data_IF_519144185133
#
_entry.id   IF_519144185133
#
_cell.length_a   1.000
_cell.length_b   1.000
_cell.length_c   1.000
_cell.angle_alpha   90.00
_cell.angle_beta   90.00
_cell.angle_gamma   90.00
#
_symmetry.space_group_name_H-M   'P 1'
#
loop_
_entity.id
_entity.type
_entity.pdbx_description
1 polymer ?
#
# COMPACT_ATOMS: atom_id res chain seq x y z
N UNK A 1 -5.61 -33.86 22.55
CA UNK A 1 -5.83 -32.12 22.58
C UNK A 1 -4.46 -31.69 21.18
N UNK A 2 -4.12 -30.38 20.97
CA UNK A 2 -3.30 -30.04 20.64
C UNK A 2 -1.73 -30.05 21.10
N UNK A 3 -1.36 -30.41 21.99
CA UNK A 3 -0.12 -31.49 22.86
C UNK A 3 -0.29 -32.92 22.74
N UNK A 4 -1.52 -33.61 22.73
CA UNK A 4 -0.99 -35.06 22.54
C UNK A 4 -1.24 -35.62 21.20
N UNK A 5 -1.34 -34.83 20.30
CA UNK A 5 -1.34 -34.78 18.58
C UNK A 5 -0.07 -34.63 18.41
N UNK A 6 0.74 -33.52 19.18
CA UNK A 6 2.16 -33.47 19.03
C UNK A 6 3.04 -34.23 19.22
N UNK A 7 2.37 -35.02 20.78
CA UNK A 7 3.34 -36.19 21.20
C UNK A 7 3.19 -37.90 19.90
N UNK A 8 2.03 -37.41 19.22
CA UNK A 8 1.44 -39.11 18.79
C UNK A 8 2.69 -38.54 17.36
N UNK A 9 2.69 -37.30 16.84
CA UNK A 9 3.81 -37.13 15.62
C UNK A 9 5.04 -37.17 15.89
N UNK A 10 5.62 -36.61 17.22
CA UNK A 10 7.13 -37.24 17.93
C UNK A 10 7.40 -36.02 17.22
N UNK A 11 6.45 -34.61 17.55
CA UNK A 11 7.04 -33.27 16.99
C UNK A 11 7.18 -32.73 19.04
N UNK A 12 7.00 -33.27 19.84
CA UNK A 12 7.01 -33.10 20.95
C UNK A 12 7.76 -33.94 22.12
N UNK A 13 8.33 -34.37 22.56
CA UNK A 13 8.97 -35.29 23.59
C UNK A 13 8.38 -34.47 25.01
N UNK A 14 7.52 -35.16 25.60
CA UNK A 14 7.31 -34.77 26.94
C UNK A 14 8.44 -35.27 27.98
N UNK A 15 9.21 -36.02 27.83
CA UNK A 15 10.73 -36.20 28.89
C UNK A 15 11.23 -35.70 28.24
N UNK A 16 11.52 -34.72 27.36
CA UNK A 16 12.59 -33.61 27.06
C UNK A 16 13.24 -32.66 28.48
N UNK A 17 12.49 -32.77 28.81
CA UNK A 17 12.24 -31.71 30.20
C UNK A 17 11.89 -30.13 29.60
N UNK A 18 11.36 -29.67 28.41
CA UNK A 18 11.29 -28.34 27.98
C UNK A 18 9.80 -28.46 27.97
N UNK A 19 9.38 -27.13 28.54
CA UNK A 19 7.90 -26.83 28.11
C UNK A 19 7.21 -26.97 26.63
N UNK A 20 6.11 -27.10 26.30
CA UNK A 20 5.63 -27.74 25.43
C UNK A 20 5.65 -26.01 24.32
N UNK A 21 6.49 -26.18 23.52
CA UNK A 21 6.10 -24.57 22.74
C UNK A 21 5.73 -24.98 20.91
N UNK A 22 4.20 -24.46 21.14
CA UNK A 22 3.46 -24.82 19.73
C UNK A 22 4.13 -24.28 18.96
N UNK A 23 5.09 -23.09 18.70
CA UNK A 23 5.54 -22.83 17.42
C UNK A 23 6.71 -23.83 17.14
N UNK A 24 7.55 -24.33 18.05
CA UNK A 24 8.36 -25.41 17.85
C UNK A 24 7.93 -26.59 17.36
N UNK A 25 6.77 -27.28 17.94
CA UNK A 25 6.01 -28.25 17.47
C UNK A 25 5.54 -27.97 16.13
N UNK A 26 4.97 -27.04 15.66
CA UNK A 26 4.17 -27.22 14.53
C UNK A 26 3.77 -25.92 13.67
N UNK A 27 5.33 -25.26 13.56
CA UNK A 27 6.23 -24.68 12.78
C UNK A 27 6.47 -24.79 11.45
N UNK A 28 6.82 -25.11 10.25
CA UNK A 28 7.62 -25.29 9.17
C UNK A 28 8.80 -24.61 10.00
N UNK A 29 10.49 -24.85 9.44
CA UNK A 29 11.74 -24.77 9.90
C UNK A 29 12.04 -23.22 9.38
N UNK A 30 12.52 -22.31 9.97
CA UNK A 30 12.50 -20.87 9.33
C UNK A 30 13.43 -21.14 8.11
N UNK A 31 13.45 -20.11 7.44
CA UNK A 31 14.36 -20.26 5.78
C UNK A 31 14.72 -18.65 5.82
N UNK A 32 15.90 -18.63 4.83
CA UNK A 32 16.76 -17.30 4.92
C UNK A 32 16.97 -16.90 5.69
N UNK A 33 17.10 -15.33 5.75
CA UNK A 33 17.57 -14.26 7.01
C UNK A 33 16.92 -14.44 8.13
N UNK A 34 15.94 -15.10 8.26
CA UNK A 34 15.33 -15.23 9.39
C UNK A 34 15.90 -17.03 10.42
N UNK A 35 16.44 -17.53 9.12
CA UNK A 35 17.13 -18.76 9.66
C UNK A 35 18.16 -18.26 10.79
N UNK A 36 19.17 -17.67 9.16
CA UNK A 36 20.54 -17.39 9.78
C UNK A 36 20.47 -16.25 11.37
N UNK A 37 19.88 -15.61 11.07
CA UNK A 37 19.91 -14.79 12.29
C UNK A 37 19.05 -15.26 13.73
N UNK A 38 18.40 -16.31 13.27
CA UNK A 38 17.56 -16.89 14.57
C UNK A 38 16.31 -16.34 14.89
N UNK A 39 16.22 -15.05 14.23
CA UNK A 39 14.67 -14.81 14.20
C UNK A 39 14.22 -13.85 13.31
N UNK A 40 12.89 -13.30 12.83
CA UNK A 40 11.95 -12.70 12.46
C UNK A 40 12.51 -11.24 13.00
N UNK A 41 13.31 -10.21 11.36
CA UNK A 41 13.79 -8.93 11.96
C UNK A 41 12.30 -7.75 11.90
N UNK A 42 10.94 -7.97 11.46
CA UNK A 42 9.80 -7.39 11.91
C UNK A 42 9.22 -7.74 13.33
N UNK A 43 9.89 -8.64 14.03
CA UNK A 43 9.55 -9.27 15.62
C UNK A 43 10.11 -8.27 16.01
N UNK A 44 11.70 -8.29 15.86
CA UNK A 44 13.12 -7.92 16.33
C UNK A 44 12.82 -6.18 16.24
N UNK A 45 12.31 -5.69 15.19
CA UNK A 45 11.99 -4.34 15.19
C UNK A 45 11.01 -3.57 16.22
N UNK A 46 9.85 -4.53 16.22
CA UNK A 46 8.93 -4.29 16.49
C UNK A 46 8.51 -4.17 18.50
N UNK A 47 9.42 -5.34 18.73
CA UNK A 47 10.01 -5.53 20.11
C UNK A 47 10.79 -4.05 20.28
N UNK A 48 11.76 -4.18 20.00
CA UNK A 48 12.51 -2.82 19.66
C UNK A 48 11.90 -1.41 20.02
N UNK A 49 11.06 -1.01 19.50
CA UNK A 49 10.52 0.12 19.47
C UNK A 49 9.23 -0.16 20.57
N UNK A 50 8.48 -1.40 21.06
CA UNK A 50 7.92 -1.10 22.21
C UNK A 50 8.57 -1.25 23.48
N UNK A 51 9.88 -1.83 23.30
CA UNK A 51 10.35 -1.93 24.67
C UNK A 51 12.02 -0.79 24.81
N UNK A 52 12.42 -0.21 24.02
CA UNK A 52 13.36 0.42 23.97
C UNK A 52 14.81 -0.23 24.13
N UNK A 53 14.66 -1.11 24.03
CA UNK A 53 15.77 -2.15 24.09
C UNK A 53 16.02 -2.95 22.60
N UNK A 54 17.54 -3.07 22.24
CA UNK A 54 17.90 -4.33 21.36
C UNK A 54 17.73 -5.57 21.62
N UNK A 55 16.73 -6.05 21.32
CA UNK A 55 16.42 -7.48 21.93
C UNK A 55 17.40 -8.34 20.89
N UNK A 56 17.46 -9.44 22.06
CA UNK A 56 18.70 -10.51 21.47
C UNK A 56 18.00 -12.03 21.46
N UNK A 57 18.65 -12.54 20.28
CA UNK A 57 17.72 -13.63 19.98
C UNK A 57 17.91 -15.07 21.66
N UNK A 58 16.64 -15.93 21.49
CA UNK A 58 15.71 -16.42 20.59
C UNK A 58 14.58 -15.17 21.16
N UNK A 59 13.85 -14.65 20.25
CA UNK A 59 12.92 -13.76 20.81
C UNK A 59 11.76 -14.13 20.91
N UNK A 60 11.46 -13.05 22.27
CA UNK A 60 9.77 -14.28 23.26
C UNK A 60 8.51 -14.10 22.58
N UNK A 61 7.65 -14.85 22.63
CA UNK A 61 6.46 -14.41 22.17
C UNK A 61 5.47 -12.77 22.04
N UNK A 62 5.56 -12.49 23.12
CA UNK A 62 5.42 -11.32 23.97
C UNK A 62 6.70 -10.65 24.56
N UNK A 63 6.45 -9.41 25.05
CA UNK A 63 7.23 -7.91 25.62
C UNK A 63 6.19 -7.48 26.36
N UNK A 64 6.94 -6.94 27.58
CA UNK A 64 6.35 -5.59 28.20
C UNK A 64 6.84 -4.26 27.66
N UNK A 65 5.75 -3.58 26.85
CA UNK A 65 6.40 -2.59 26.43
C UNK A 65 6.77 -1.71 28.04
N UNK A 66 7.86 -0.57 27.20
CA UNK A 66 8.45 0.53 28.61
C UNK A 66 7.75 1.56 28.63
N UNK A 67 6.18 1.82 28.16
CA UNK A 67 5.24 3.12 28.48
C UNK A 67 4.21 2.36 27.44
N UNK A 68 3.23 2.87 28.11
CA UNK A 68 1.28 2.94 27.88
C UNK A 68 1.49 2.75 26.19
N UNK A 69 0.87 1.77 25.34
CA UNK A 69 1.10 1.93 23.95
C UNK A 69 0.00 2.92 23.21
N UNK A 70 -0.18 3.82 22.53
CA UNK A 70 -1.19 4.40 21.65
C UNK A 70 -1.52 3.80 20.34
N UNK A 71 -2.57 4.13 19.55
CA UNK A 71 -3.10 4.14 18.56
C UNK A 71 -1.51 4.29 17.55
N UNK A 72 -1.16 5.74 17.38
CA UNK A 72 -0.31 6.54 16.81
C UNK A 72 1.18 5.74 17.20
N UNK A 73 1.41 4.72 18.07
CA UNK A 73 2.43 4.10 18.14
C UNK A 73 2.68 2.73 17.33
N UNK A 74 1.30 2.03 17.18
CA UNK A 74 1.01 0.99 16.43
C UNK A 74 1.47 1.63 15.29
N UNK A 75 0.75 2.49 14.63
CA UNK A 75 0.43 2.67 13.28
C UNK A 75 2.06 3.26 13.18
N UNK A 76 2.67 3.67 13.84
CA UNK A 76 4.38 4.08 13.45
C UNK A 76 5.09 2.67 13.40
N UNK A 77 4.99 1.88 14.09
CA UNK A 77 5.40 0.53 13.94
C UNK A 77 4.95 -0.08 12.58
N UNK A 78 3.75 -0.01 12.05
CA UNK A 78 3.47 -0.60 10.60
C UNK A 78 3.71 0.32 9.87
N UNK A 79 4.39 1.76 9.55
CA UNK A 79 4.83 2.12 9.04
C UNK A 79 6.41 2.21 8.84
N UNK A 80 7.29 1.13 9.37
CA UNK A 80 8.45 0.99 9.93
C UNK A 80 9.40 0.08 8.60
N UNK A 81 10.58 0.41 8.21
CA UNK A 81 11.02 -0.20 7.25
C UNK A 81 12.87 -0.39 7.73
N UNK A 82 12.99 -0.32 9.29
CA UNK A 82 13.77 -0.64 9.94
C UNK A 82 14.95 0.23 10.37
N UNK A 83 14.21 1.94 10.54
CA UNK A 83 14.96 2.73 10.04
C UNK A 83 16.16 3.40 11.45
N UNK A 84 17.64 3.57 11.51
CA UNK A 84 18.07 3.50 12.40
C UNK A 84 18.94 2.61 12.98
N UNK A 85 19.08 1.12 12.08
CA UNK A 85 19.64 -0.21 13.08
C UNK A 85 20.12 -0.80 11.72
N UNK A 86 20.77 -1.55 11.83
CA UNK A 86 21.72 -2.40 10.70
C UNK A 86 21.04 -3.26 9.49
N UNK A 87 19.79 -3.08 9.86
CA UNK A 87 18.87 -3.30 9.14
C UNK A 87 18.08 -2.67 7.89
N UNK A 88 18.34 -0.99 7.92
CA UNK A 88 18.10 -0.56 7.76
C UNK A 88 18.32 0.05 5.71
N UNK A 89 17.92 -0.30 4.58
CA UNK A 89 17.84 -0.58 3.85
C UNK A 89 17.05 1.09 2.85
N UNK A 90 16.88 1.65 4.00
CA UNK A 90 16.06 3.10 3.28
C UNK A 90 17.07 3.98 2.24
N UNK A 91 18.54 4.17 2.78
CA UNK A 91 19.66 4.92 2.03
C UNK A 91 19.23 6.32 2.17
N UNK A 92 18.63 6.32 3.22
CA UNK A 92 18.38 8.26 3.70
C UNK A 92 17.04 8.25 2.60
N UNK A 93 16.16 7.38 2.62
CA UNK A 93 14.84 7.85 1.29
C UNK A 93 15.55 8.28 0.30
N UNK A 94 16.32 7.68 -0.48
CA UNK A 94 17.05 8.68 -1.56
C UNK A 94 16.09 8.00 -2.87
N UNK A 95 15.44 6.45 -2.54
CA UNK A 95 14.77 5.59 -3.67
C UNK A 95 13.91 4.94 -2.46
N UNK A 96 12.65 4.15 -3.20
CA UNK A 96 11.52 3.81 -2.20
C UNK A 96 12.31 2.20 -1.25
N UNK A 97 11.98 2.33 -0.17
CA UNK A 97 12.47 1.30 0.92
C UNK A 97 11.55 0.05 0.80
N UNK A 98 10.33 0.08 -0.52
CA UNK A 98 9.40 -0.75 -0.48
C UNK A 98 10.75 -2.19 -1.94
N UNK A 99 10.92 -1.75 -2.96
CA UNK A 99 12.07 -2.77 -3.22
C UNK A 99 13.23 -3.31 -2.50
N UNK A 100 13.38 -3.69 -1.15
CA UNK A 100 14.39 -4.31 -0.87
C UNK A 100 14.48 -6.04 -0.77
N UNK A 101 15.94 -6.59 -0.72
CA UNK A 101 15.98 -8.13 -0.20
C UNK A 101 15.75 -8.30 1.21
N UNK A 102 15.37 -7.03 1.97
CA UNK A 102 14.87 -7.20 3.73
C UNK A 102 13.63 -6.74 3.79
N UNK A 103 13.15 -7.94 4.45
CA UNK A 103 11.97 -7.64 4.62
C UNK A 103 11.70 -6.72 5.61
N UNK A 104 11.08 -5.70 5.28
CA UNK A 104 10.82 -4.70 6.02
C UNK A 104 8.85 -4.98 6.73
N UNK A 105 8.67 -3.93 7.48
CA UNK A 105 7.18 -4.11 7.96
C UNK A 105 6.09 -3.16 6.78
N UNK A 106 6.29 -2.43 6.40
CA UNK A 106 5.67 -1.34 5.20
C UNK A 106 6.46 -1.74 3.93
N UNK A 107 6.04 -2.70 3.19
CA UNK A 107 6.75 -3.48 2.00
C UNK A 107 5.63 -2.98 0.87
N UNK A 108 6.30 -3.83 -0.94
CA UNK A 108 5.65 -3.08 -1.54
C UNK A 108 4.36 -3.98 -2.15
N UNK A 109 3.77 -5.05 -1.33
CA UNK A 109 2.71 -6.20 -1.41
C UNK A 109 1.75 -5.75 0.20
N UNK A 110 1.91 -4.55 0.45
CA UNK A 110 1.09 -4.04 1.54
C UNK A 110 -0.34 -3.33 0.50
N UNK A 111 -1.50 -4.40 0.97
CA UNK A 111 -3.04 -3.94 0.30
C UNK A 111 -3.98 -2.74 1.36
N UNK A 112 -3.11 -3.26 2.22
CA UNK A 112 -4.12 -2.71 3.51
C UNK A 112 -3.31 -2.85 4.95
N UNK A 113 -3.24 -1.66 5.55
CA UNK A 113 -3.06 -1.38 6.84
C UNK A 113 -3.95 -1.41 7.90
N UNK A 114 -3.84 -1.38 9.32
CA UNK A 114 -5.01 -1.63 9.95
C UNK A 114 -4.48 -1.68 11.32
N UNK A 115 -5.08 -0.62 12.61
CA UNK A 115 -5.35 -0.50 13.76
C UNK A 115 -6.65 -0.63 14.33
N UNK A 116 -6.68 -1.76 15.19
CA UNK A 116 -8.29 -1.78 15.56
C UNK A 116 -8.08 -1.23 17.21
N UNK A 117 -8.81 -0.35 17.48
CA UNK A 117 -8.99 -0.08 19.07
C UNK A 117 -10.16 -0.65 19.32
N UNK A 118 -10.03 -1.64 20.38
CA UNK A 118 -11.13 -2.53 21.03
C UNK A 118 -10.99 -1.51 22.83
N UNK A 119 -12.59 -0.95 22.76
CA UNK A 119 -12.62 -0.14 23.96
C UNK A 119 -14.16 -0.92 25.43
N UNK A 120 -13.33 -0.24 25.99
CA UNK A 120 -14.42 -0.39 27.30
C UNK A 120 -15.37 0.48 27.70
N UNK A 121 -16.15 0.11 28.00
CA UNK A 121 -17.02 1.33 28.79
C UNK A 121 -17.85 2.55 27.87
N UNK A 122 -17.60 2.12 26.78
CA UNK A 122 -18.71 2.89 25.59
C UNK A 122 -19.72 2.44 24.86
N UNK A 123 -21.11 3.01 24.78
CA UNK A 123 -21.67 2.61 23.99
C UNK A 123 -21.24 1.18 22.80
N UNK A 124 -22.02 0.51 22.67
CA UNK A 124 -21.30 -1.33 21.45
C UNK A 124 -21.25 -0.34 20.18
N UNK A 125 -22.09 0.73 19.86
CA UNK A 125 -21.66 1.52 18.23
C UNK A 125 -20.35 1.71 18.45
N UNK A 126 -19.70 1.92 19.45
CA UNK A 126 -18.37 2.92 19.78
C UNK A 126 -17.22 1.99 20.01
N UNK A 127 -17.55 0.73 20.81
CA UNK A 127 -16.65 -0.36 20.85
C UNK A 127 -15.48 -0.85 20.22
N UNK A 128 -15.72 -0.06 18.70
CA UNK A 128 -14.38 -0.73 17.95
C UNK A 128 -14.14 0.63 16.76
N UNK A 129 -12.91 0.76 16.93
CA UNK A 129 -12.48 2.17 16.00
C UNK A 129 -11.40 1.29 15.13
N UNK A 130 -11.61 1.20 14.00
CA UNK A 130 -10.85 0.41 12.82
C UNK A 130 -10.11 1.53 11.64
N UNK A 131 -8.85 1.97 12.20
CA UNK A 131 -8.28 2.74 12.17
C UNK A 131 -7.18 1.81 10.60
N UNK A 132 -8.09 2.62 9.18
CA UNK A 132 -7.17 1.60 8.18
C UNK A 132 -7.02 2.50 6.90
N UNK A 133 -5.98 2.07 6.23
CA UNK A 133 -5.11 2.47 4.95
C UNK A 133 -5.87 1.69 4.21
N UNK A 134 -6.03 2.57 2.93
CA UNK A 134 -5.62 1.26 1.26
C UNK A 134 -4.34 1.53 0.91
N UNK A 135 -3.63 0.64 0.63
CA UNK A 135 -2.17 0.82 0.28
C UNK A 135 -1.38 0.45 1.50
N UNK A 136 -0.04 1.10 1.26
CA UNK A 136 0.87 1.27 2.16
C UNK A 136 0.62 2.27 3.22
N UNK A 137 0.98 2.08 4.58
CA UNK A 137 0.67 2.84 5.38
C UNK A 137 1.79 4.08 5.21
N UNK A 138 3.03 4.18 4.82
CA UNK A 138 4.03 5.07 4.81
C UNK A 138 3.67 6.00 3.50
N UNK A 139 2.85 5.55 2.92
CA UNK A 139 2.44 6.81 1.69
C UNK A 139 0.75 6.98 1.93
N UNK A 140 0.45 6.75 2.78
CA UNK A 140 -1.22 6.44 3.18
C UNK A 140 -1.86 6.69 4.44
N UNK A 141 -2.74 7.60 4.57
CA UNK A 141 -3.24 8.19 5.68
C UNK A 141 -4.46 6.49 6.57
N UNK A 142 -4.27 6.83 8.01
CA UNK A 142 -5.05 6.27 8.79
C UNK A 142 -6.35 6.47 8.49
N UNK A 143 -7.49 6.14 8.60
CA UNK A 143 -8.63 6.74 8.53
C UNK A 143 -9.66 5.66 9.46
N UNK A 144 -10.60 6.28 10.60
CA UNK A 144 -10.94 5.65 11.74
C UNK A 144 -12.44 5.07 10.94
N UNK A 145 -12.81 3.94 10.79
CA UNK A 145 -13.74 3.78 10.57
C UNK A 145 -14.60 3.05 11.80
N UNK A 146 -15.90 3.74 12.29
CA UNK A 146 -16.24 2.88 13.45
C UNK A 146 -17.42 1.64 13.23
N UNK A 147 -17.42 0.93 14.34
CA UNK A 147 -18.35 -0.08 14.20
C UNK A 147 -19.57 0.48 13.87
N UNK A 148 -20.05 1.04 14.71
CA UNK A 148 -21.29 1.72 15.11
C UNK A 148 -21.72 2.52 13.30
N UNK A 149 -21.14 2.20 11.96
CA UNK A 149 -21.73 2.54 11.01
C UNK A 149 -23.00 1.84 10.50
N UNK A 150 -23.87 2.39 9.70
CA UNK A 150 -25.06 1.65 9.05
C UNK A 150 -24.67 1.27 6.98
N UNK A 151 -23.56 2.22 6.54
CA UNK A 151 -22.88 1.84 5.55
C UNK A 151 -21.78 2.12 4.97
N UNK A 152 -20.82 1.43 4.35
CA UNK A 152 -19.69 1.72 4.10
C UNK A 152 -19.87 2.94 2.98
N UNK A 153 -18.59 3.50 3.25
CA UNK A 153 -17.95 4.87 3.07
C UNK A 153 -17.90 4.67 1.08
N UNK A 154 -18.45 5.56 0.63
CA UNK A 154 -18.72 5.51 -0.58
C UNK A 154 -17.53 5.66 -1.49
N UNK A 155 -17.03 5.15 -2.27
CA UNK A 155 -16.17 4.47 -3.22
C UNK A 155 -15.18 3.26 -2.60
N UNK A 156 -15.60 3.00 -1.56
CA UNK A 156 -15.06 2.00 -0.46
C UNK A 156 -15.05 0.69 -0.26
N UNK A 157 -16.27 0.23 -1.08
CA UNK A 157 -16.51 -0.84 -1.54
C UNK A 157 -16.62 -1.29 -2.83
N UNK A 158 -16.55 -2.52 -3.10
CA UNK A 158 -17.04 -3.30 -4.20
C UNK A 158 -17.77 -3.45 -4.87
N UNK A 159 -19.09 -4.62 -3.90
CA UNK A 159 -19.99 -5.17 -3.77
C UNK A 159 -20.91 -4.56 -2.48
N UNK A 160 -22.47 -4.25 -2.68
CA UNK A 160 -22.95 -4.15 -1.26
C UNK A 160 -22.56 -5.37 -0.42
N UNK A 161 -22.95 -5.31 0.98
CA UNK A 161 -22.33 -6.32 1.28
C UNK A 161 -23.31 -7.87 1.33
N UNK A 162 -24.64 -7.58 1.39
CA UNK A 162 -25.67 -8.40 1.00
C UNK A 162 -24.96 -9.55 -0.54
N UNK A 163 -24.94 -8.78 -1.19
CA UNK A 163 -24.12 -9.56 -2.32
C UNK A 163 -22.67 -9.72 -2.51
N UNK A 164 -21.76 -9.03 -1.73
CA UNK A 164 -20.39 -9.68 -1.37
C UNK A 164 -20.58 -11.28 -0.57
N UNK A 165 -21.49 -11.05 0.82
CA UNK A 165 -21.92 -12.72 1.42
C UNK A 165 -22.51 -13.16 0.33
N UNK A 166 -23.57 -13.25 -0.04
CA UNK A 166 -24.17 -14.16 -1.57
C UNK A 166 -23.21 -15.21 -2.17
N UNK A 167 -21.77 -14.17 -2.74
CA UNK A 167 -21.02 -14.48 -3.53
C UNK A 167 -19.62 -15.39 -3.17
N UNK A 168 -19.78 -15.38 -1.46
CA UNK A 168 -18.61 -15.58 -0.33
C UNK A 168 -17.32 -14.82 -0.91
N UNK A 169 -17.39 -13.77 -1.27
CA UNK A 169 -16.72 -12.53 -1.77
C UNK A 169 -15.59 -13.13 -2.84
N UNK A 170 -15.77 -14.06 -4.03
CA UNK A 170 -15.12 -14.69 -4.73
C UNK A 170 -14.91 -13.34 -5.98
N UNK A 171 -13.79 -13.12 -5.74
CA UNK A 171 -13.77 -11.86 -6.67
C UNK A 171 -14.11 -12.08 -8.23
N UNK A 172 -15.00 -11.10 -9.14
CA UNK A 172 -15.21 -11.00 -9.86
C UNK A 172 -14.61 -10.70 -10.80
N UNK A 173 -14.35 -10.87 -12.54
CA UNK A 173 -12.81 -10.63 -13.41
C UNK A 173 -13.38 -9.08 -13.53
N UNK A 174 -14.19 -8.81 -13.38
CA UNK A 174 -14.69 -7.06 -13.77
C UNK A 174 -13.53 -6.55 -12.21
N UNK A 175 -13.58 -7.01 -11.14
CA UNK A 175 -13.14 -6.13 -10.08
C UNK A 175 -11.62 -5.84 -10.68
N UNK A 176 -11.03 -6.62 -11.02
CA UNK A 176 -9.53 -6.33 -11.81
C UNK A 176 -9.37 -5.20 -12.52
N UNK A 177 -10.35 -4.95 -13.07
CA UNK A 177 -10.79 -3.88 -14.13
C UNK A 177 -9.89 -2.03 -13.20
N UNK A 178 -9.44 -1.14 -13.64
CA UNK A 178 -9.04 -0.05 -13.06
C UNK A 178 -10.46 0.72 -13.13
N UNK A 179 -10.81 1.36 -11.70
CA UNK A 179 -12.17 1.99 -11.73
C UNK A 179 -11.68 3.09 -11.08
N UNK A 180 -12.06 4.24 -11.51
CA UNK A 180 -12.16 5.57 -10.87
C UNK A 180 -13.20 6.09 -9.77
N UNK A 181 -14.37 5.29 -9.93
CA UNK A 181 -15.10 5.24 -8.69
C UNK A 181 -14.71 4.50 -7.35
N UNK A 182 -13.38 3.72 -7.56
CA UNK A 182 -12.93 3.49 -6.28
C UNK A 182 -12.09 4.29 -5.58
N UNK A 183 -12.17 4.45 -4.36
CA UNK A 183 -10.73 5.47 -3.68
C UNK A 183 -10.03 4.51 -3.78
N UNK A 184 -9.61 2.98 -3.55
CA UNK A 184 -8.31 2.30 -3.35
C UNK A 184 -7.68 2.43 -4.96
N UNK A 185 -8.12 2.67 -6.00
CA UNK A 185 -7.41 2.84 -7.39
C UNK A 185 -6.75 4.42 -6.99
N UNK A 186 -7.37 5.08 -6.51
CA UNK A 186 -6.54 6.58 -6.10
C UNK A 186 -5.22 6.29 -5.46
N UNK A 187 -5.28 5.62 -4.09
CA UNK A 187 -4.59 5.20 -3.09
C UNK A 187 -3.27 4.95 -3.73
N UNK A 188 -3.73 3.94 -5.19
CA UNK A 188 -2.98 2.86 -5.92
C UNK A 188 -2.35 4.07 -6.41
N UNK A 189 -2.31 4.25 -7.13
CA UNK A 189 -1.71 5.95 -8.14
C UNK A 189 -1.07 7.11 -7.25
N UNK A 190 -1.44 6.90 -5.95
CA UNK A 190 -0.53 7.84 -5.38
C UNK A 190 0.64 7.03 -4.37
N UNK A 191 0.59 5.65 -4.31
CA UNK A 191 2.05 5.35 -4.19
C UNK A 191 2.93 4.79 -4.99
N UNK A 192 2.41 4.31 -6.63
CA UNK A 192 2.94 4.02 -7.29
C UNK A 192 3.81 5.00 -7.95
N UNK A 193 3.24 6.60 -7.58
CA UNK A 193 3.97 7.77 -8.14
C UNK A 193 4.82 8.31 -7.05
N UNK A 194 4.33 7.86 -5.94
CA UNK A 194 5.76 8.44 -4.86
C UNK A 194 6.36 7.01 -4.37
N UNK A 195 6.51 5.90 -4.96
CA UNK A 195 7.84 5.21 -4.86
C UNK A 195 9.02 5.16 -6.37
N UNK A 196 7.79 5.92 -7.18
CA UNK A 196 8.85 6.02 -9.20
C UNK A 196 9.63 7.31 -8.36
N UNK A 197 9.66 8.27 -7.54
CA UNK A 197 10.49 9.27 -7.07
C UNK A 197 10.46 9.73 -5.60
N UNK A 198 10.32 8.66 -4.59
CA UNK A 198 10.28 8.21 -3.23
C UNK A 198 11.29 9.58 -2.61
N UNK A 199 12.22 9.76 -2.70
CA UNK A 199 12.82 10.54 -2.08
C UNK A 199 12.60 12.15 -2.53
N UNK A 200 12.31 12.57 -3.32
CA UNK A 200 11.82 13.53 -4.14
C UNK A 200 10.48 14.28 -3.35
N UNK A 201 9.49 13.22 -2.88
CA UNK A 201 8.13 13.57 -2.87
C UNK A 201 7.46 13.04 -1.87
N UNK A 202 8.19 11.99 -0.95
CA UNK A 202 7.52 11.06 0.39
C UNK A 202 7.33 12.00 1.32
N UNK A 203 8.33 13.54 1.68
CA UNK A 203 8.05 14.36 2.95
C UNK A 203 7.16 15.14 2.71
N UNK A 204 6.47 15.52 1.60
CA UNK A 204 5.43 16.26 0.96
C UNK A 204 4.12 15.22 1.56
N UNK A 205 4.53 14.27 1.10
CA UNK A 205 3.05 13.01 1.36
C UNK A 205 2.56 13.03 2.46
N UNK A 206 3.79 12.38 3.45
CA UNK A 206 4.06 12.26 4.63
C UNK A 206 3.54 13.69 5.95
N UNK A 207 3.58 14.63 4.92
CA UNK A 207 3.51 15.64 6.00
C UNK A 207 1.78 16.26 6.00
N UNK A 208 1.08 15.90 4.84
CA UNK A 208 -0.28 15.80 4.13
C UNK A 208 -0.49 14.87 5.37
N UNK A 209 -0.48 13.08 5.64
CA UNK A 209 -0.73 12.76 6.01
C UNK A 209 -0.72 12.59 7.51
N UNK A 210 -0.03 13.61 8.04
CA UNK A 210 0.44 13.70 9.32
C UNK A 210 -0.34 14.51 9.75
N UNK A 211 -0.81 15.75 9.14
CA UNK A 211 -1.63 16.75 9.56
C UNK A 211 -3.22 16.02 9.26
N UNK A 212 -3.63 15.07 8.78
CA UNK A 212 -4.46 15.13 8.66
C UNK A 212 -5.22 13.93 9.27
N UNK A 213 -3.90 12.61 9.85
CA UNK A 213 -4.16 12.00 10.92
C UNK A 213 -4.24 12.86 12.55
N UNK A 214 -3.54 13.59 12.24
CA UNK A 214 -3.61 14.61 13.54
C UNK A 214 -4.62 15.36 14.68
N UNK A 215 -5.34 16.06 13.44
CA UNK A 215 -6.59 16.37 13.11
C UNK A 215 -7.91 15.37 13.65
N UNK A 216 -7.35 14.39 12.93
CA UNK A 216 -8.72 13.41 12.97
C UNK A 216 -8.00 12.62 14.63
N UNK A 217 -6.55 12.69 15.04
CA UNK A 217 -6.89 12.38 16.51
C UNK A 217 -7.69 13.42 17.18
N UNK A 218 -7.49 14.47 17.47
CA UNK A 218 -7.26 15.61 18.27
C UNK A 218 -9.32 15.84 18.17
N UNK A 219 -9.78 15.39 17.48
CA UNK A 219 -11.38 15.45 17.25
C UNK A 219 -12.26 14.19 17.83
N UNK A 220 -11.39 13.32 18.23
CA UNK A 220 -12.05 11.83 18.59
C UNK A 220 -12.65 12.06 18.96
N UNK A 221 -12.62 12.79 20.84
CA UNK A 221 -13.10 12.77 21.88
C UNK A 221 -14.26 13.62 21.78
N UNK A 222 -14.51 14.76 21.18
CA UNK A 222 -15.56 15.19 20.78
C UNK A 222 -16.62 14.63 20.11
N UNK A 223 -15.85 13.83 18.57
CA UNK A 223 -17.36 13.16 17.81
C UNK A 223 -17.52 12.02 18.98
N UNK A 224 -17.04 11.62 19.49
CA UNK A 224 -17.61 10.38 20.28
C UNK A 224 -18.51 11.01 21.93
N UNK A 225 -18.87 11.81 21.95
CA UNK A 225 -19.07 12.56 22.99
C UNK A 225 -20.54 12.91 22.63
N UNK A 226 -20.46 13.35 21.53
CA UNK A 226 -21.51 13.61 20.20
C UNK A 226 -22.62 11.93 19.95
N UNK A 227 -21.36 11.44 19.35
CA UNK A 227 -22.11 10.03 19.07
C UNK A 227 -23.26 9.31 20.66
N UNK A 228 -21.91 9.56 21.42
CA UNK A 228 -22.84 9.14 22.87
C UNK A 228 -23.81 9.79 23.23
N UNK A 229 -24.05 10.94 23.18
CA UNK A 229 -25.50 11.87 23.47
C UNK A 229 -26.26 11.17 22.69
N UNK A 230 -26.46 11.27 20.82
CA UNK A 230 -27.49 10.83 20.54
C UNK A 230 -27.16 8.94 20.06
N UNK A 231 -26.59 8.52 20.86
CA UNK A 231 -26.91 7.05 20.84
C UNK A 231 -27.85 7.00 22.85
N UNK A 232 -27.71 7.66 22.78
CA UNK A 232 -28.44 7.45 24.38
C UNK A 232 -29.58 7.86 24.24
N UNK A 233 -30.05 9.05 23.15
CA UNK A 233 -31.79 9.10 22.95
C UNK A 233 -32.05 8.68 21.80
N UNK A 234 -31.54 8.13 20.80
CA UNK A 234 -31.92 7.55 19.70
C UNK A 234 -30.82 6.77 18.45
N UNK A 235 -30.62 5.44 19.04
CA UNK A 235 -29.84 4.50 18.85
C UNK A 235 -29.36 4.98 17.18
N UNK A 236 -30.70 5.05 16.43
CA UNK A 236 -30.25 5.33 15.04
C UNK A 236 -30.23 6.46 14.73
N UNK A 237 -30.18 7.52 15.34
CA UNK A 237 -29.56 8.93 15.24
C UNK A 237 -28.13 9.09 15.50
N UNK A 238 -27.76 7.73 16.52
CA UNK A 238 -26.23 8.15 16.82
C UNK A 238 -25.33 7.13 15.65
N UNK A 239 -25.76 6.24 15.29
CA UNK A 239 -25.56 5.31 14.08
C UNK A 239 -24.83 5.91 12.77
N UNK A 240 -26.07 7.08 12.65
CA UNK A 240 -26.57 7.75 11.20
C UNK A 240 -25.22 8.78 11.61
N UNK A 241 -24.95 9.54 13.06
CA UNK A 241 -24.13 10.76 12.95
C UNK A 241 -22.66 9.90 12.50
N UNK A 242 -22.33 8.79 13.06
CA UNK A 242 -21.29 7.82 13.05
C UNK A 242 -20.52 7.77 11.83
N UNK A 243 -21.90 7.44 10.84
CA UNK A 243 -22.07 7.16 9.34
C UNK A 243 -21.69 8.16 8.41
N UNK A 244 -22.42 9.28 8.79
CA UNK A 244 -21.71 10.69 8.34
C UNK A 244 -20.52 11.08 8.39
N UNK A 245 -20.23 10.86 9.44
CA UNK A 245 -18.70 11.20 10.12
C UNK A 245 -17.51 10.56 9.54
N UNK A 246 -17.82 9.21 9.36
CA UNK A 246 -16.72 7.93 8.98
C UNK A 246 -16.42 8.19 7.54
N UNK A 247 -17.95 8.77 6.46
CA UNK A 247 -18.07 8.87 5.60
C UNK A 247 -17.13 10.24 4.53
N UNK A 248 -17.66 11.03 5.72
CA UNK A 248 -17.10 12.44 5.17
C UNK A 248 -15.21 12.12 5.47
N UNK A 249 -14.41 11.72 6.64
CA UNK A 249 -13.13 11.45 6.57
C UNK A 249 -12.63 10.70 5.06
N UNK A 250 -13.43 9.45 4.75
CA UNK A 250 -12.79 8.89 4.19
C UNK A 250 -13.13 9.35 2.43
N UNK A 251 -13.62 10.51 2.54
CA UNK A 251 -14.24 11.05 1.33
C UNK A 251 -13.00 12.47 1.20
N UNK A 252 -12.57 13.03 2.51
CA UNK A 252 -11.81 14.00 2.67
C UNK A 252 -10.12 13.41 2.55
N UNK A 253 -10.06 12.07 2.93
CA UNK A 253 -8.82 11.49 2.72
C UNK A 253 -8.46 10.99 1.53
N UNK A 254 -9.50 10.54 0.52
CA UNK A 254 -9.70 10.37 -1.05
C UNK A 254 -9.53 11.62 -2.24
N UNK A 255 -10.03 12.38 -1.64
CA UNK A 255 -9.98 13.93 -2.26
C UNK A 255 -8.54 14.52 -2.16
N UNK A 256 -8.21 14.57 -0.95
CA UNK A 256 -6.10 15.06 -0.66
C UNK A 256 -5.44 14.00 -1.50
N UNK A 257 -5.90 13.00 -1.47
CA UNK A 257 -5.28 11.93 -2.55
C UNK A 257 -4.90 12.17 -3.88
N UNK A 258 -5.99 12.71 -4.32
CA UNK A 258 -6.31 13.42 -5.70
C UNK A 258 -5.74 14.52 -5.51
N UNK A 259 -5.33 15.41 -4.86
CA UNK A 259 -4.95 16.75 -4.86
C UNK A 259 -3.34 16.52 -4.88
N UNK A 260 -2.79 15.59 -4.25
CA UNK A 260 -1.55 14.87 -3.53
C UNK A 260 -1.20 14.74 -5.11
N UNK A 261 -1.93 13.43 -5.77
CA UNK A 261 -1.28 13.24 -7.52
C UNK A 261 -1.14 14.12 -8.39
N UNK A 262 -2.30 14.98 -8.08
CA UNK A 262 -2.22 16.72 -9.20
C UNK A 262 -0.69 17.62 -8.69
N UNK A 263 -0.36 17.55 -7.85
CA UNK A 263 0.86 18.20 -7.50
C UNK A 263 2.34 17.35 -7.28
N UNK A 264 2.41 16.24 -7.71
CA UNK A 264 3.57 15.46 -7.54
C UNK A 264 3.55 15.75 -9.24
N UNK A 265 5.04 15.85 -9.81
CA UNK A 265 5.29 15.41 -10.91
C UNK A 265 5.40 14.38 -11.75
N UNK A 266 4.47 14.73 -12.59
CA UNK A 266 4.10 13.17 -13.71
C UNK A 266 4.71 14.01 -15.14
N UNK A 267 4.85 12.75 -15.25
CA UNK A 267 4.86 12.86 -17.20
C UNK A 267 3.60 12.06 -17.73
N UNK A 268 2.89 13.11 -18.40
CA UNK A 268 1.46 12.55 -19.60
C UNK A 268 2.32 11.60 -20.76
N UNK A 269 1.61 10.37 -20.06
CA UNK A 269 2.12 9.37 -20.55
C UNK A 269 1.16 8.97 -21.94
N UNK A 270 0.72 8.41 -23.45
CA UNK A 270 -0.01 8.13 -24.32
C UNK A 270 0.10 6.65 -25.02
N UNK A 271 -0.72 5.45 -24.49
CA UNK A 271 -0.58 4.25 -25.36
C UNK A 271 -1.58 4.27 -26.63
N UNK A 272 -1.48 4.73 -27.77
CA UNK A 272 -2.37 4.89 -28.72
C UNK A 272 -3.11 3.77 -28.95
N UNK A 273 -2.61 1.98 -28.61
CA UNK A 273 -3.05 1.18 -28.56
C UNK A 273 -3.62 1.05 -27.19
N UNK A 274 -5.02 0.97 -27.10
CA UNK A 274 -5.79 0.59 -25.98
C UNK A 274 -6.22 -0.71 -25.28
N UNK A 275 -6.32 -1.75 -26.62
CA UNK A 275 -6.58 -3.24 -26.95
C UNK A 275 -5.53 -4.09 -27.31
N UNK A 276 -4.95 -4.73 -26.01
CA UNK A 276 -4.04 -5.48 -26.27
C UNK A 276 -4.21 -7.46 -25.97
N UNK A 277 -4.00 -8.63 -26.51
CA UNK A 277 -3.89 -9.48 -25.92
C UNK A 277 -2.77 -10.11 -25.87
N UNK A 278 -3.38 -10.79 -24.55
CA UNK A 278 -2.09 -11.61 -24.18
C UNK A 278 -0.73 -12.50 -24.70
N UNK A 279 -1.38 -13.23 -26.13
CA UNK A 279 -1.15 -13.67 -27.20
C UNK A 279 -0.24 -13.44 -28.18
N UNK A 280 -0.16 -11.63 -28.16
CA UNK A 280 0.46 -11.22 -28.96
C UNK A 280 2.13 -11.25 -28.82
N UNK A 281 2.90 -10.51 -30.36
CA UNK A 281 3.86 -10.34 -30.15
C UNK A 281 4.14 -8.94 -30.95
N UNK A 282 5.20 -8.68 -31.22
CA UNK A 282 5.67 -7.49 -31.76
C UNK A 282 6.15 -6.13 -30.28
N UNK A 283 5.78 -5.22 -31.07
CA UNK A 283 5.94 -3.95 -29.99
C UNK A 283 4.35 -2.96 -29.51
N UNK A 284 4.89 -2.57 -27.92
CA UNK A 284 3.73 -1.56 -27.95
C UNK A 284 4.41 -0.41 -28.14
N UNK A 285 3.73 0.31 -28.70
CA UNK A 285 4.12 2.21 -28.86
C UNK A 285 3.68 3.03 -27.62
N UNK A 286 4.44 3.72 -26.96
CA UNK A 286 3.99 4.74 -25.98
C UNK A 286 4.70 5.96 -26.31
N UNK A 287 4.02 7.17 -26.16
CA UNK A 287 4.38 8.55 -26.03
C UNK A 287 4.37 8.92 -24.91
N UNK A 288 5.54 9.98 -24.55
CA UNK A 288 5.53 10.79 -23.52
C UNK A 288 5.85 12.16 -23.74
N UNK A 289 5.19 13.02 -23.73
CA UNK A 289 4.51 14.29 -24.31
C UNK A 289 4.90 15.32 -23.34
N UNK A 290 5.56 15.64 -24.24
CA UNK A 290 6.33 17.26 -24.02
C UNK A 290 5.39 18.07 -23.04
N UNK A 291 5.70 18.39 -21.64
CA UNK A 291 5.03 20.01 -21.66
C UNK A 291 5.73 21.04 -20.22
N UNK A 292 5.23 22.41 -20.80
CA UNK A 292 6.16 23.15 -20.11
C UNK A 292 7.64 22.87 -19.57
N UNK A 293 8.07 23.19 -18.57
CA UNK A 293 9.36 22.30 -18.09
C UNK A 293 9.79 20.90 -18.02
N UNK A 294 9.14 20.06 -18.12
CA UNK A 294 9.07 18.98 -18.58
C UNK A 294 9.29 18.70 -19.92
N UNK A 295 10.22 19.08 -20.88
CA UNK A 295 10.64 18.37 -22.13
C UNK A 295 11.21 17.01 -22.09
N UNK A 296 10.61 16.12 -23.41
CA UNK A 296 11.01 14.86 -23.85
C UNK A 296 12.71 15.00 -24.25
N UNK A 297 13.32 16.10 -24.57
CA UNK A 297 14.50 15.93 -24.77
C UNK A 297 15.69 15.73 -23.81
N UNK A 298 15.27 16.11 -22.64
CA UNK A 298 16.07 15.87 -21.40
C UNK A 298 15.92 14.87 -20.58
N UNK A 299 15.23 13.43 -20.87
CA UNK A 299 14.90 12.54 -20.71
C UNK A 299 16.21 11.50 -21.08
N UNK A 300 16.78 10.69 -20.28
CA UNK A 300 17.63 9.61 -20.46
C UNK A 300 16.70 8.11 -20.92
N UNK A 301 16.72 8.36 -22.16
CA UNK A 301 15.67 7.24 -22.88
C UNK A 301 16.24 5.76 -21.80
N UNK A 302 17.79 5.58 -22.22
CA UNK A 302 18.02 4.12 -21.68
C UNK A 302 17.27 3.72 -20.43
N UNK A 303 16.86 4.69 -19.41
CA UNK A 303 16.40 4.57 -18.12
C UNK A 303 15.05 3.56 -18.60
N UNK A 304 14.54 3.82 -19.21
CA UNK A 304 12.95 3.44 -19.75
C UNK A 304 12.57 2.44 -19.29
N UNK A 305 11.75 2.29 -18.66
CA UNK A 305 10.84 0.91 -18.37
C UNK A 305 9.55 0.81 -18.36
N UNK A 306 8.95 -0.15 -18.85
CA UNK A 306 7.14 0.03 -18.92
C UNK A 306 6.81 -1.55 -17.87
N UNK A 307 5.95 -1.38 -17.14
CA UNK A 307 5.65 -2.59 -16.75
C UNK A 307 4.07 -1.97 -15.98
N UNK A 308 3.18 -2.97 -15.07
CA UNK A 308 1.94 -2.90 -14.61
C UNK A 308 2.33 -1.98 -13.23
N UNK A 309 1.75 -1.57 -12.15
CA UNK A 309 1.57 -1.23 -11.01
C UNK A 309 1.90 -2.29 -9.83
N UNK A 310 2.54 -2.37 -8.90
CA UNK A 310 2.69 -3.22 -7.62
C UNK A 310 3.95 -4.11 -7.69
N UNK A 311 4.76 -4.25 -8.83
CA UNK A 311 5.98 -4.15 -9.04
C UNK A 311 7.34 -3.43 -9.13
N UNK A 312 8.35 -4.34 -8.84
CA UNK A 312 9.46 -3.42 -9.02
C UNK A 312 9.96 -3.05 -10.16
N UNK A 313 10.19 -1.68 -10.60
CA UNK A 313 10.66 -1.14 -12.11
C UNK A 313 11.35 -1.50 -12.28
N UNK A 314 12.69 -2.26 -11.40
CA UNK A 314 13.69 -2.95 -11.90
C UNK A 314 13.79 -4.29 -12.85
N UNK A 315 12.27 -4.71 -12.84
CA UNK A 315 11.82 -5.56 -13.08
C UNK A 315 11.01 -5.54 -14.82
N UNK A 316 11.28 -4.44 -14.60
CA UNK A 316 9.89 -3.78 -15.93
C UNK A 316 10.60 -3.99 -17.49
N UNK A 317 9.89 -4.42 -18.53
CA UNK A 317 10.47 -4.13 -19.67
C UNK A 317 11.26 -2.84 -19.92
N UNK A 318 12.57 -2.97 -20.45
CA UNK A 318 13.20 -1.97 -21.08
C UNK A 318 13.04 -1.03 -22.40
N UNK A 319 13.18 -0.12 -22.72
CA UNK A 319 12.71 0.63 -23.57
C UNK A 319 13.59 0.07 -25.19
N UNK A 320 13.31 -0.67 -25.90
CA UNK A 320 13.93 -1.26 -27.52
C UNK A 320 14.00 -0.10 -28.03
N UNK A 321 13.62 0.73 -28.39
CA UNK A 321 13.37 2.27 -29.08
C UNK A 321 12.84 3.29 -28.89
N UNK A 322 13.67 4.24 -29.24
CA UNK A 322 12.91 5.32 -29.16
C UNK A 322 13.41 6.92 -30.52
N UNK A 323 12.51 7.54 -30.37
CA UNK A 323 12.48 8.94 -31.45
C UNK A 323 11.72 9.96 -30.77
N UNK A 324 12.56 10.94 -31.20
CA UNK A 324 11.95 12.36 -31.02
C UNK A 324 10.83 12.87 -32.13
N UNK A 325 9.67 12.97 -31.56
CA UNK A 325 8.76 13.06 -33.11
C UNK A 325 7.95 13.91 -32.08
N UNK A 326 6.98 15.12 -32.49
CA UNK A 326 6.13 15.80 -32.25
C UNK A 326 4.58 14.92 -32.89
N UNK A 327 4.08 14.57 -31.64
CA UNK A 327 2.76 13.69 -31.61
C UNK A 327 1.81 14.21 -32.19
N UNK A 328 1.21 15.43 -31.16
CA UNK A 328 0.53 16.13 -30.93
C UNK A 328 0.44 17.49 -31.77
N UNK A 329 1.07 17.96 -32.30
CA UNK A 329 1.10 18.93 -33.35
C UNK A 329 1.17 20.38 -32.09
N UNK A 330 1.95 20.16 -31.44
CA UNK A 330 2.10 21.04 -30.33
C UNK A 330 3.25 22.42 -30.78
N UNK A 331 4.70 21.33 -31.59
CA UNK A 331 5.81 22.19 -32.38
C UNK A 331 6.57 21.49 -30.87
N UNK A 332 6.52 21.17 -30.27
CA UNK A 332 7.61 20.56 -29.16
C UNK A 332 7.57 19.07 -29.76
N UNK A 333 8.96 18.60 -29.41
CA UNK A 333 9.07 17.33 -30.02
C UNK A 333 8.45 16.50 -28.37
N UNK A 334 8.21 15.07 -28.98
CA UNK A 334 7.45 14.64 -27.71
C UNK A 334 8.78 12.75 -27.93
N UNK A 335 8.34 11.80 -27.08
CA UNK A 335 9.01 10.82 -26.96
C UNK A 335 8.21 9.86 -27.25
N UNK A 336 8.21 9.36 -28.34
CA UNK A 336 7.75 8.17 -28.72
C UNK A 336 8.94 6.53 -28.69
N UNK A 337 8.36 5.62 -28.03
CA UNK A 337 8.52 4.90 -27.42
C UNK A 337 8.33 3.43 -27.61
N UNK A 338 9.30 2.43 -28.32
CA UNK A 338 8.81 1.02 -28.50
C UNK A 338 9.03 0.02 -27.17
N UNK A 339 8.40 -1.14 -26.78
CA UNK A 339 8.93 -1.80 -26.06
C UNK A 339 7.93 -3.23 -26.10
N UNK A 340 9.16 -4.22 -26.39
CA UNK A 340 8.80 -6.08 -26.40
C UNK A 340 7.40 -6.10 -26.16
N UNK A 341 6.64 -6.76 -26.19
CA UNK A 341 5.24 -7.36 -26.06
C UNK A 341 5.40 -8.78 -24.88
N UNK A 342 5.89 -9.45 -25.25
CA UNK A 342 5.70 -10.83 -25.17
C UNK A 342 6.76 -11.02 -23.56
N UNK A 343 7.85 -10.36 -23.20
CA UNK A 343 8.15 -10.04 -21.65
C UNK A 343 6.71 -8.96 -20.98
N UNK A 344 6.50 -7.79 -21.55
CA UNK A 344 5.66 -7.21 -20.99
C UNK A 344 4.44 -7.81 -20.78
N UNK A 345 3.52 -8.46 -21.11
CA UNK A 345 2.69 -9.26 -21.17
C UNK A 345 2.85 -10.58 -19.77
N UNK A 346 4.14 -10.85 -19.84
CA UNK A 346 4.17 -11.75 -19.10
C UNK A 346 4.48 -11.33 -17.51
N UNK A 347 4.28 -9.89 -17.33
CA UNK A 347 3.47 -9.00 -16.00
C UNK A 347 2.33 -8.91 -16.04
N UNK A 348 1.51 -9.23 -16.49
CA UNK A 348 0.51 -9.00 -16.82
C UNK A 348 -0.39 -10.30 -16.44
N UNK A 349 -1.01 -10.09 -15.06
CA UNK A 349 -2.33 -11.11 -15.01
C UNK A 349 -2.73 -10.80 -13.26
N UNK A 350 -4.25 -10.80 -13.89
CA UNK A 350 -4.89 -11.20 -14.86
C UNK A 350 -5.04 -10.47 -15.79
N UNK A 351 -5.69 -11.06 -17.24
CA UNK A 351 -6.01 -9.73 -17.91
C UNK A 351 -7.22 -9.03 -17.51
N UNK A 352 -6.97 -7.49 -17.77
CA UNK A 352 -7.72 -6.75 -17.43
C UNK A 352 -7.78 -5.25 -17.82
N UNK A 353 -8.59 -4.55 -17.56
CA UNK A 353 -8.23 -3.27 -17.48
C UNK A 353 -7.35 -3.09 -17.24
N UNK A 354 -6.08 -2.32 -17.16
CA UNK A 354 -5.21 -1.95 -16.38
C UNK A 354 -4.01 -1.00 -16.59
N UNK A 355 -3.25 -0.32 -15.56
CA UNK A 355 -2.49 0.86 -15.82
C UNK A 355 -0.95 0.44 -16.37
N UNK A 356 -0.80 0.68 -17.00
CA UNK A 356 0.83 0.41 -17.54
C UNK A 356 1.55 1.98 -17.10
N UNK A 357 2.68 1.52 -15.93
CA UNK A 357 3.79 2.90 -15.78
C UNK A 357 4.78 2.64 -16.94
N UNK A 358 5.45 3.84 -16.69
CA UNK A 358 6.72 4.02 -17.18
C UNK A 358 7.55 4.69 -16.27
N UNK A 359 8.87 4.13 -15.82
CA UNK A 359 9.66 4.95 -14.46
C UNK A 359 10.49 5.10 -15.66
N UNK A 360 11.78 6.05 -14.93
CA UNK A 360 13.26 6.35 -15.69
C UNK A 360 13.65 7.64 -15.38
N UNK A 361 14.87 7.59 -15.72
CA UNK A 361 15.18 9.31 -15.11
C UNK A 361 15.26 10.19 -16.41
N UNK A 362 15.64 11.58 -16.16
CA UNK A 362 16.13 12.62 -16.56
C UNK A 362 17.71 12.49 -16.72
N UNK A 363 18.33 13.30 -17.82
CA UNK A 363 20.05 13.59 -18.00
C UNK A 363 20.43 14.17 -16.74
N UNK A 364 20.04 14.64 -15.76
CA UNK A 364 20.34 14.91 -14.87
C UNK A 364 20.04 14.10 -13.47
N UNK A 365 19.02 13.04 -13.61
CA UNK A 365 19.10 12.24 -12.32
C UNK A 365 17.80 12.18 -12.07
N UNK A 366 16.62 13.14 -12.38
CA UNK A 366 15.45 13.63 -11.31
C UNK A 366 14.90 12.31 -11.91
N UNK A 367 13.70 11.57 -11.35
CA UNK A 367 13.11 11.28 -11.79
C UNK A 367 11.52 10.98 -12.68
N UNK A 368 11.65 10.23 -13.46
CA UNK A 368 10.16 10.40 -14.17
C UNK A 368 9.21 8.98 -13.83
N UNK A 369 7.90 9.66 -14.38
CA UNK A 369 7.17 8.57 -13.86
C UNK A 369 5.69 9.06 -14.85
N UNK A 370 5.04 8.05 -15.39
CA UNK A 370 3.86 8.74 -16.00
C UNK A 370 3.14 7.36 -16.11
N UNK A 371 1.78 7.11 -16.63
CA UNK A 371 1.55 6.19 -17.42
C UNK A 371 0.11 6.55 -18.56
N UNK A 372 -0.64 5.25 -18.27
CA UNK A 372 -1.62 5.14 -19.51
C UNK A 372 -2.37 3.72 -19.21
N UNK A 373 -3.73 3.81 -19.64
CA UNK A 373 -4.40 2.32 -19.13
C UNK A 373 -4.62 1.86 -20.52
N UNK A 374 -4.92 0.39 -20.70
CA UNK A 374 -4.94 -1.02 -21.60
C UNK A 374 -6.14 -1.49 -21.23
N UNK A 375 -6.82 -2.13 -22.20
CA UNK A 375 -7.45 -3.07 -21.71
C UNK A 375 -7.05 -4.43 -22.24
N UNK A 376 -6.48 -5.82 -21.08
CA UNK A 376 -5.63 -6.46 -22.16
C UNK A 376 -6.80 -8.00 -21.76
N UNK A 377 -6.82 -8.22 -23.18
CA UNK A 377 -7.71 -9.66 -23.60
C UNK A 377 -7.55 -10.95 -23.37
N UNK A 378 -7.41 -11.87 -23.04
CA UNK A 378 -6.92 -13.60 -23.27
C UNK A 378 -6.70 -13.27 -24.69
#
# INVERSE_FOLDING_TARGET
>A
MVIDYAIERGWYDPKSGKPFDFAEAYSAPAQGKALERGYDTRQWIGQKLLTGKTPEGPLPFAVKPAEKVGVRDVMNILRNHHEGTPYDKTEGYRTSPHWTDERVICTSTTHESSVTQLRDNVPAALKAVYWRTSGRPCTSPYVPWYLGITAVPEGHFWAEPTVGSSLQFKPHAALYDYDRTKAWWTFQDLENIVDAQYGFVIGKVQKAWQNFEEETLAKQAEVEKEACRLLAKDEAAGRAYLTRYTNRLAQKAWQQAKELIGELPTMKVEIPRKVVRLSETGTLQVNIISSGELSAKNIDHTTLTLGPAYRDPNTWVPVKSSALKDVDGDGDPDLTLAFELPPLLKLISPACYTDLWLHGSTKAGTPIVGRDLVNFLE
#
